data_IF_046886828031
#
_entry.id   IF_046886828031
#
_cell.length_a   1.000
_cell.length_b   1.000
_cell.length_c   1.000
_cell.angle_alpha   90.00
_cell.angle_beta   90.00
_cell.angle_gamma   90.00
#
_symmetry.space_group_name_H-M   'P 1'
#
loop_
_entity.id
_entity.type
_entity.pdbx_description
1 polymer ?
2 non-polymer ?
3 non-polymer ?
4 water ?
#
# COMPACT_ATOMS: atom_id res chain seq x y z
N UNK A 10 -8.57 28.08 -15.15
CA UNK A 10 -7.93 27.67 -13.85
C UNK A 10 -8.79 26.71 -13.02
N UNK A 11 -8.29 26.36 -11.83
CA UNK A 11 -8.90 25.33 -11.02
C UNK A 11 -9.61 25.89 -9.79
N UNK A 12 -10.75 25.28 -9.46
CA UNK A 12 -11.58 25.67 -8.31
C UNK A 12 -11.13 25.00 -6.99
N UNK A 13 -10.27 23.99 -7.12
CA UNK A 13 -9.76 23.26 -5.97
C UNK A 13 -8.70 24.05 -5.20
N UNK A 14 -8.62 23.83 -3.87
CA UNK A 14 -7.56 24.44 -3.06
C UNK A 14 -6.19 24.03 -3.55
N UNK A 15 -5.19 24.92 -3.39
CA UNK A 15 -3.85 24.62 -3.90
C UNK A 15 -3.32 23.25 -3.42
N UNK A 16 -3.45 22.94 -2.12
CA UNK A 16 -2.99 21.62 -1.64
C UNK A 16 -3.62 20.43 -2.37
N UNK A 17 -4.90 20.51 -2.71
CA UNK A 17 -5.57 19.46 -3.48
C UNK A 17 -4.98 19.37 -4.89
N UNK A 18 -4.78 20.53 -5.52
CA UNK A 18 -4.18 20.62 -6.85
C UNK A 18 -2.78 20.01 -6.90
N UNK A 19 -1.94 20.38 -5.94
CA UNK A 19 -0.58 19.84 -5.86
C UNK A 19 -0.58 18.33 -5.65
N UNK A 20 -1.64 17.84 -5.01
CA UNK A 20 -1.83 16.42 -4.82
C UNK A 20 -2.13 15.72 -6.15
N UNK A 21 -3.08 16.26 -6.92
CA UNK A 21 -3.42 15.76 -8.25
C UNK A 21 -2.20 15.76 -9.19
N UNK A 22 -1.43 16.84 -9.15
CA UNK A 22 -0.21 16.96 -9.97
C UNK A 22 0.80 15.88 -9.65
N UNK A 23 0.83 15.51 -8.36
CA UNK A 23 1.78 14.54 -7.84
C UNK A 23 1.35 13.11 -8.18
N UNK A 24 0.04 12.89 -8.10
CA UNK A 24 -0.58 11.59 -8.30
C UNK A 24 -0.64 11.21 -9.79
N UNK A 25 -0.78 12.22 -10.65
CA UNK A 25 -0.87 11.97 -12.09
C UNK A 25 0.38 12.41 -12.86
N UNK A 26 1.49 12.58 -12.15
CA UNK A 26 2.76 12.93 -12.80
C UNK A 26 3.25 11.81 -13.73
N UNK A 27 3.23 12.09 -15.04
CA UNK A 27 3.58 11.11 -16.06
C UNK A 27 5.09 10.87 -16.10
N UNK A 28 5.86 11.89 -15.74
CA UNK A 28 7.31 11.76 -15.66
C UNK A 28 7.72 10.67 -14.67
N UNK A 29 7.13 10.70 -13.48
CA UNK A 29 7.51 9.75 -12.42
C UNK A 29 7.00 8.34 -12.66
N UNK A 30 5.92 8.21 -13.43
CA UNK A 30 5.49 6.92 -13.97
C UNK A 30 6.60 6.32 -14.84
N UNK A 31 7.12 7.13 -15.77
CA UNK A 31 8.25 6.74 -16.62
C UNK A 31 9.49 6.42 -15.81
N UNK A 32 9.77 7.25 -14.81
CA UNK A 32 10.98 7.17 -14.01
C UNK A 32 11.10 5.83 -13.27
N UNK A 33 9.99 5.37 -12.71
CA UNK A 33 9.96 4.10 -11.96
C UNK A 33 10.10 2.87 -12.86
N UNK A 34 9.68 3.02 -14.12
CA UNK A 34 9.84 1.97 -15.13
C UNK A 34 11.29 1.84 -15.55
N UNK A 35 12.00 2.97 -15.61
CA UNK A 35 13.43 2.99 -15.83
C UNK A 35 14.13 2.37 -14.63
N UNK A 36 13.67 2.72 -13.42
CA UNK A 36 14.21 2.16 -12.18
C UNK A 36 14.11 0.64 -12.19
N UNK A 37 13.00 0.13 -12.72
CA UNK A 37 12.78 -1.32 -12.86
C UNK A 37 13.42 -1.90 -14.12
N UNK A 38 14.14 -1.05 -14.85
CA UNK A 38 14.90 -1.45 -16.04
C UNK A 38 14.04 -1.93 -17.20
N UNK A 39 12.76 -1.55 -17.20
CA UNK A 39 11.90 -1.81 -18.34
C UNK A 39 12.46 -1.08 -19.56
N UNK A 40 12.49 -1.78 -20.69
CA UNK A 40 12.88 -1.17 -21.96
C UNK A 40 11.72 -0.29 -22.42
N UNK A 41 11.86 1.02 -22.21
CA UNK A 41 10.79 1.97 -22.55
C UNK A 41 10.58 2.08 -24.05
N UNK A 42 11.63 1.78 -24.81
CA UNK A 42 11.56 1.63 -26.26
C UNK A 42 10.63 0.49 -26.68
N UNK A 43 10.87 -0.70 -26.12
CA UNK A 43 10.04 -1.87 -26.42
C UNK A 43 8.67 -1.82 -25.74
N UNK A 44 8.61 -1.16 -24.59
CA UNK A 44 7.35 -0.97 -23.88
C UNK A 44 7.28 0.36 -23.15
N UNK A 45 6.60 1.34 -23.75
CA UNK A 45 6.38 2.62 -23.06
C UNK A 45 5.11 2.54 -22.21
N UNK A 46 4.84 3.62 -21.46
CA UNK A 46 3.65 3.73 -20.62
C UNK A 46 2.37 3.30 -21.33
N UNK A 47 2.21 3.78 -22.57
CA UNK A 47 1.02 3.51 -23.37
C UNK A 47 0.75 2.04 -23.63
N UNK A 48 1.79 1.22 -23.63
CA UNK A 48 1.65 -0.18 -24.03
C UNK A 48 1.37 -1.19 -22.91
N UNK A 49 1.38 -0.72 -21.67
CA UNK A 49 1.03 -1.55 -20.52
C UNK A 49 -0.45 -1.94 -20.55
N UNK A 50 -0.74 -3.19 -20.17
CA UNK A 50 -2.14 -3.67 -20.12
C UNK A 50 -2.40 -4.56 -18.90
N UNK A 51 -3.66 -4.67 -18.49
CA UNK A 51 -4.03 -5.55 -17.36
C UNK A 51 -3.75 -7.01 -17.72
N UNK A 52 -4.10 -7.39 -18.95
CA UNK A 52 -3.93 -8.75 -19.46
C UNK A 52 -2.46 -9.17 -19.53
N UNK A 53 -1.59 -8.23 -19.90
CA UNK A 53 -0.15 -8.46 -19.93
C UNK A 53 0.40 -8.73 -18.54
N UNK A 54 0.12 -7.84 -17.59
CA UNK A 54 0.56 -7.97 -16.21
C UNK A 54 -0.02 -9.21 -15.55
N UNK A 55 -1.28 -9.53 -15.90
CA UNK A 55 -1.95 -10.72 -15.40
C UNK A 55 -1.21 -12.01 -15.76
N UNK A 56 -0.84 -12.15 -17.02
CA UNK A 56 -0.12 -13.34 -17.47
C UNK A 56 1.31 -13.40 -16.90
N UNK A 57 1.89 -12.24 -16.63
CA UNK A 57 3.21 -12.17 -16.00
C UNK A 57 3.19 -12.67 -14.57
N UNK A 58 2.07 -12.45 -13.88
CA UNK A 58 1.87 -13.05 -12.55
C UNK A 58 1.85 -14.57 -12.68
N UNK A 59 1.14 -15.05 -13.70
CA UNK A 59 1.00 -16.48 -13.94
C UNK A 59 2.32 -17.18 -14.27
N UNK A 60 3.17 -16.51 -15.05
CA UNK A 60 4.52 -17.00 -15.30
C UNK A 60 5.31 -17.10 -14.00
N UNK A 61 5.15 -16.10 -13.14
CA UNK A 61 5.84 -16.06 -11.86
C UNK A 61 5.40 -17.19 -10.93
N UNK A 62 4.11 -17.50 -10.96
CA UNK A 62 3.59 -18.65 -10.21
C UNK A 62 4.19 -19.94 -10.72
N UNK A 63 4.34 -20.04 -12.05
CA UNK A 63 4.92 -21.21 -12.69
C UNK A 63 6.40 -21.38 -12.31
N UNK A 64 7.12 -20.27 -12.24
CA UNK A 64 8.49 -20.31 -11.73
C UNK A 64 8.54 -20.95 -10.34
N UNK A 65 7.70 -20.45 -9.44
CA UNK A 65 7.63 -20.94 -8.07
C UNK A 65 7.23 -22.42 -7.99
N UNK A 66 6.25 -22.81 -8.81
CA UNK A 66 5.85 -24.22 -8.93
C UNK A 66 7.07 -25.07 -9.27
N UNK A 67 7.77 -24.67 -10.32
CA UNK A 67 8.96 -25.35 -10.80
C UNK A 67 10.04 -25.43 -9.72
N UNK A 68 10.37 -24.29 -9.11
CA UNK A 68 11.41 -24.24 -8.06
C UNK A 68 11.13 -25.21 -6.90
N UNK A 69 9.88 -25.26 -6.46
CA UNK A 69 9.46 -26.17 -5.39
C UNK A 69 9.48 -27.62 -5.83
N UNK A 70 9.11 -27.87 -7.09
CA UNK A 70 9.18 -29.21 -7.67
C UNK A 70 10.58 -29.50 -8.22
N UNK A 71 11.50 -28.55 -8.04
CA UNK A 71 12.89 -28.67 -8.47
C UNK A 71 13.07 -29.09 -9.91
N UNK A 72 12.71 -28.21 -10.84
CA UNK A 72 12.77 -28.52 -12.27
C UNK A 72 14.19 -28.34 -12.82
N UNK A 73 14.38 -28.79 -14.06
CA UNK A 73 15.68 -28.73 -14.73
C UNK A 73 16.08 -27.30 -15.13
N UNK A 74 17.39 -27.07 -15.27
CA UNK A 74 17.93 -25.75 -15.63
C UNK A 74 17.28 -25.11 -16.86
N UNK A 75 16.91 -25.93 -17.85
CA UNK A 75 16.37 -25.40 -19.10
C UNK A 75 14.89 -25.04 -18.96
N UNK A 76 14.20 -25.71 -18.04
CA UNK A 76 12.79 -25.44 -17.77
C UNK A 76 12.63 -24.10 -17.06
N UNK A 77 13.57 -23.84 -16.14
CA UNK A 77 13.71 -22.57 -15.45
C UNK A 77 14.18 -21.47 -16.42
N UNK A 78 15.03 -21.85 -17.37
CA UNK A 78 15.55 -20.94 -18.38
C UNK A 78 14.47 -20.51 -19.36
N UNK A 79 13.63 -21.47 -19.77
CA UNK A 79 12.52 -21.20 -20.65
C UNK A 79 11.61 -20.16 -20.00
N UNK A 80 11.21 -20.42 -18.75
CA UNK A 80 10.28 -19.53 -18.02
C UNK A 80 10.77 -18.09 -17.89
N UNK A 81 12.06 -17.92 -17.60
CA UNK A 81 12.64 -16.58 -17.50
C UNK A 81 12.57 -15.86 -18.84
N UNK A 82 12.88 -16.57 -19.92
CA UNK A 82 12.74 -16.05 -21.27
C UNK A 82 11.31 -15.60 -21.59
N UNK A 83 10.33 -16.43 -21.22
CA UNK A 83 8.92 -16.05 -21.36
C UNK A 83 8.60 -14.76 -20.59
N UNK A 84 9.08 -14.67 -19.36
CA UNK A 84 8.81 -13.50 -18.54
C UNK A 84 9.39 -12.24 -19.17
N UNK A 85 10.68 -12.28 -19.54
CA UNK A 85 11.36 -11.10 -20.09
C UNK A 85 10.96 -10.78 -21.54
N UNK A 86 10.12 -11.63 -22.12
CA UNK A 86 9.52 -11.40 -23.44
C UNK A 86 8.20 -10.66 -23.22
N UNK A 87 7.48 -11.07 -22.20
CA UNK A 87 6.25 -10.41 -21.80
C UNK A 87 6.50 -9.03 -21.18
N UNK A 88 7.58 -8.90 -20.40
CA UNK A 88 7.99 -7.60 -19.84
C UNK A 88 9.45 -7.31 -20.17
N UNK A 89 9.70 -6.64 -21.31
CA UNK A 89 11.02 -6.32 -21.87
C UNK A 89 11.89 -5.46 -20.96
N UNK A 90 13.08 -5.94 -20.63
CA UNK A 90 14.04 -5.17 -19.84
C UNK A 90 15.14 -4.63 -20.71
N UNK A 91 15.97 -3.76 -20.13
CA UNK A 91 17.11 -3.17 -20.84
C UNK A 91 18.32 -4.11 -20.78
N UNK A 97 20.14 -9.65 -17.17
CA UNK A 97 19.07 -9.64 -16.17
C UNK A 97 19.09 -10.89 -15.27
N UNK A 98 18.59 -10.76 -14.03
CA UNK A 98 18.51 -11.88 -13.08
C UNK A 98 17.64 -13.07 -13.55
N UNK A 99 18.22 -14.27 -13.46
CA UNK A 99 17.51 -15.51 -13.70
C UNK A 99 16.54 -15.73 -12.54
N UNK A 100 15.31 -16.09 -12.86
CA UNK A 100 14.32 -16.38 -11.81
C UNK A 100 14.34 -17.85 -11.42
N UNK A 101 15.12 -18.16 -10.37
CA UNK A 101 15.32 -19.54 -9.93
C UNK A 101 15.12 -19.75 -8.43
N UNK A 102 14.96 -18.65 -7.70
CA UNK A 102 14.70 -18.66 -6.27
C UNK A 102 13.49 -17.79 -5.94
N UNK A 103 13.00 -17.88 -4.71
CA UNK A 103 11.81 -17.13 -4.28
C UNK A 103 12.05 -15.62 -4.21
N UNK A 104 13.26 -15.25 -3.80
CA UNK A 104 13.66 -13.85 -3.60
C UNK A 104 13.65 -13.01 -4.88
N UNK A 105 14.08 -13.61 -5.99
CA UNK A 105 14.04 -12.94 -7.30
C UNK A 105 12.62 -12.92 -7.84
N UNK A 106 11.85 -13.96 -7.54
CA UNK A 106 10.44 -14.02 -7.93
C UNK A 106 9.62 -12.94 -7.22
N UNK A 107 9.86 -12.78 -5.92
CA UNK A 107 9.16 -11.78 -5.11
C UNK A 107 9.57 -10.35 -5.48
N UNK A 108 10.82 -10.17 -5.92
CA UNK A 108 11.26 -8.89 -6.45
C UNK A 108 10.44 -8.49 -7.67
N UNK A 109 10.07 -9.48 -8.46
CA UNK A 109 9.30 -9.26 -9.69
C UNK A 109 7.81 -9.06 -9.41
N UNK A 110 7.27 -9.75 -8.39
CA UNK A 110 5.89 -9.48 -7.95
C UNK A 110 5.73 -8.01 -7.55
N UNK A 111 6.65 -7.52 -6.71
CA UNK A 111 6.64 -6.13 -6.24
C UNK A 111 6.60 -5.14 -7.38
N UNK A 112 7.38 -5.43 -8.42
CA UNK A 112 7.41 -4.62 -9.63
C UNK A 112 6.04 -4.64 -10.33
N UNK A 113 5.49 -5.83 -10.53
CA UNK A 113 4.20 -5.96 -11.22
C UNK A 113 3.06 -5.29 -10.45
N UNK A 114 3.09 -5.39 -9.13
CA UNK A 114 2.11 -4.71 -8.28
C UNK A 114 2.13 -3.21 -8.56
N UNK A 115 3.34 -2.65 -8.61
CA UNK A 115 3.52 -1.23 -8.91
C UNK A 115 3.03 -0.90 -10.32
N UNK A 116 3.51 -1.66 -11.31
CA UNK A 116 3.11 -1.46 -12.71
C UNK A 116 1.61 -1.58 -12.92
N UNK A 117 0.97 -2.50 -12.19
CA UNK A 117 -0.48 -2.64 -12.22
C UNK A 117 -1.17 -1.31 -11.89
N UNK A 118 -0.70 -0.66 -10.83
CA UNK A 118 -1.23 0.66 -10.41
C UNK A 118 -0.87 1.75 -11.41
N UNK A 119 0.37 1.70 -11.90
CA UNK A 119 0.85 2.66 -12.90
C UNK A 119 -0.01 2.63 -14.18
N UNK A 120 -0.44 1.43 -14.57
CA UNK A 120 -1.33 1.24 -15.71
C UNK A 120 -2.71 1.86 -15.46
N UNK A 121 -3.25 1.61 -14.27
CA UNK A 121 -4.53 2.18 -13.85
C UNK A 121 -4.50 3.71 -13.91
N UNK A 122 -3.40 4.31 -13.42
CA UNK A 122 -3.24 5.77 -13.42
C UNK A 122 -3.25 6.31 -14.85
N UNK A 123 -2.53 5.63 -15.74
CA UNK A 123 -2.38 6.09 -17.12
C UNK A 123 -3.66 5.89 -17.94
N UNK A 124 -4.36 4.79 -17.71
CA UNK A 124 -5.64 4.53 -18.37
C UNK A 124 -6.68 5.60 -18.03
N UNK A 125 -6.51 6.24 -16.87
CA UNK A 125 -7.43 7.26 -16.41
C UNK A 125 -7.28 8.55 -17.20
N UNK A 126 -6.02 8.95 -17.42
CA UNK A 126 -5.70 10.14 -18.21
C UNK A 126 -6.14 10.02 -19.67
N UNK A 127 -5.95 8.83 -20.24
CA UNK A 127 -6.32 8.57 -21.64
C UNK A 127 -7.83 8.51 -21.87
N UNK A 128 -8.58 8.09 -20.85
CA UNK A 128 -10.03 8.13 -20.88
C UNK A 128 -10.57 9.53 -20.66
N UNK A 129 -11.88 9.69 -20.81
CA UNK A 129 -12.53 11.00 -20.69
C UNK A 129 -12.26 11.93 -21.87
N UNK A 130 -13.03 13.01 -21.95
CA UNK A 130 -12.94 13.93 -23.08
C UNK A 130 -12.55 15.36 -22.68
N UNK A 135 -12.44 24.10 -18.18
CA UNK A 135 -12.00 23.53 -16.91
C UNK A 135 -10.59 22.93 -16.94
N UNK A 136 -9.78 23.34 -15.97
CA UNK A 136 -8.38 22.90 -15.83
C UNK A 136 -8.29 21.37 -15.85
N UNK A 137 -7.27 20.82 -16.56
CA UNK A 137 -7.00 19.38 -16.53
C UNK A 137 -6.99 18.81 -15.11
N UNK A 138 -6.43 19.58 -14.17
CA UNK A 138 -6.39 19.22 -12.75
C UNK A 138 -7.76 18.83 -12.20
N UNK A 139 -8.79 19.62 -12.51
CA UNK A 139 -10.15 19.37 -12.03
C UNK A 139 -10.77 18.16 -12.70
N UNK A 140 -10.51 18.02 -14.00
CA UNK A 140 -11.01 16.88 -14.77
C UNK A 140 -10.41 15.58 -14.23
N UNK A 141 -9.12 15.62 -13.90
CA UNK A 141 -8.41 14.50 -13.29
C UNK A 141 -9.01 14.13 -11.93
N UNK A 142 -9.15 15.14 -11.06
CA UNK A 142 -9.73 14.97 -9.74
C UNK A 142 -11.02 14.18 -9.78
N UNK A 143 -11.85 14.45 -10.79
CA UNK A 143 -13.14 13.78 -10.93
C UNK A 143 -13.01 12.31 -11.34
N UNK A 144 -11.96 11.98 -12.09
CA UNK A 144 -11.74 10.60 -12.56
C UNK A 144 -11.46 9.68 -11.38
N UNK A 145 -10.99 10.29 -10.29
CA UNK A 145 -10.71 9.57 -9.06
C UNK A 145 -11.97 9.10 -8.33
N UNK A 146 -13.12 9.69 -8.66
CA UNK A 146 -14.37 9.47 -7.91
C UNK A 146 -14.07 9.46 -6.40
N UNK A 147 -13.48 10.56 -5.92
CA UNK A 147 -12.97 10.63 -4.55
C UNK A 147 -13.02 12.05 -4.00
N UNK A 148 -13.88 12.27 -3.01
CA UNK A 148 -13.96 13.57 -2.36
C UNK A 148 -12.68 13.83 -1.56
N UNK A 149 -12.01 14.94 -1.87
CA UNK A 149 -10.81 15.31 -1.16
C UNK A 149 -11.00 16.70 -0.59
N UNK A 150 -10.94 16.80 0.73
CA UNK A 150 -11.05 18.08 1.43
C UNK A 150 -9.84 18.30 2.33
N UNK A 151 -9.41 19.56 2.48
CA UNK A 151 -8.25 19.85 3.31
C UNK A 151 -8.62 19.93 4.79
N UNK A 152 -7.86 19.21 5.61
CA UNK A 152 -7.98 19.28 7.05
C UNK A 152 -7.06 20.39 7.55
N UNK A 153 -7.64 21.38 8.25
CA UNK A 153 -6.90 22.55 8.73
C UNK A 153 -5.81 22.20 9.74
N UNK A 154 -4.67 22.87 9.60
CA UNK A 154 -3.50 22.68 10.45
C UNK A 154 -3.81 22.72 11.95
N UNK A 155 -4.73 23.60 12.34
CA UNK A 155 -5.07 23.80 13.76
C UNK A 155 -6.29 23.02 14.27
N UNK A 156 -6.85 22.17 13.43
CA UNK A 156 -8.04 21.38 13.81
C UNK A 156 -7.73 20.29 14.84
N UNK A 157 -8.79 19.67 15.38
CA UNK A 157 -8.68 18.55 16.31
C UNK A 157 -8.14 17.30 15.62
N UNK A 158 -8.62 17.06 14.40
CA UNK A 158 -8.14 15.95 13.58
C UNK A 158 -6.64 16.06 13.34
N UNK A 159 -6.16 17.27 13.07
CA UNK A 159 -4.73 17.48 12.81
C UNK A 159 -3.86 17.29 14.06
N UNK A 160 -4.38 17.68 15.22
CA UNK A 160 -3.65 17.53 16.48
C UNK A 160 -3.40 16.06 16.80
N UNK A 161 -4.46 15.26 16.65
CA UNK A 161 -4.44 13.83 16.88
C UNK A 161 -3.56 13.10 15.85
N UNK A 162 -3.79 13.39 14.57
CA UNK A 162 -3.01 12.82 13.47
C UNK A 162 -1.50 13.08 13.64
N UNK A 163 -1.14 14.34 13.91
CA UNK A 163 0.27 14.72 14.15
C UNK A 163 0.89 14.02 15.35
N UNK A 164 0.08 13.79 16.38
CA UNK A 164 0.51 13.06 17.57
C UNK A 164 0.73 11.59 17.22
N UNK A 165 -0.21 11.02 16.47
CA UNK A 165 -0.13 9.65 15.97
C UNK A 165 1.21 9.48 15.26
N UNK A 166 1.55 10.45 14.40
CA UNK A 166 2.83 10.46 13.67
C UNK A 166 4.04 10.53 14.62
N UNK A 167 4.10 11.57 15.45
CA UNK A 167 5.20 11.74 16.40
C UNK A 167 5.42 10.52 17.32
N UNK A 168 4.33 10.04 17.92
CA UNK A 168 4.43 8.96 18.92
C UNK A 168 4.73 7.57 18.37
N UNK A 169 4.17 7.24 17.21
CA UNK A 169 4.34 5.89 16.64
C UNK A 169 5.51 5.79 15.65
N UNK A 170 6.45 6.72 15.74
CA UNK A 170 7.70 6.65 14.98
C UNK A 170 8.64 5.73 15.71
N UNK A 171 9.17 4.73 15.01
CA UNK A 171 10.01 3.68 15.62
C UNK A 171 11.45 4.11 15.82
N UNK A 172 12.12 3.56 16.84
CA UNK A 172 13.50 3.95 17.15
C UNK A 172 14.51 3.36 16.20
N UNK A 173 14.20 2.18 15.65
CA UNK A 173 15.07 1.57 14.63
C UNK A 173 14.95 2.25 13.26
N UNK A 174 13.88 3.02 13.05
CA UNK A 174 13.71 3.76 11.80
C UNK A 174 14.25 5.16 11.90
N UNK A 175 15.50 5.27 12.33
CA UNK A 175 16.12 6.57 12.64
C UNK A 175 16.96 7.20 11.51
N UNK A 176 16.74 6.77 10.27
CA UNK A 176 17.49 7.33 9.14
C UNK A 176 16.85 8.62 8.63
N UNK A 177 15.64 8.90 9.10
CA UNK A 177 14.90 10.10 8.71
C UNK A 177 14.00 10.63 9.83
N UNK A 178 13.64 11.91 9.72
CA UNK A 178 12.62 12.51 10.56
C UNK A 178 11.37 12.74 9.73
N UNK A 179 10.22 12.74 10.37
CA UNK A 179 8.96 12.81 9.64
C UNK A 179 8.20 14.11 9.93
N UNK A 180 7.76 14.77 8.87
CA UNK A 180 6.97 16.01 8.98
C UNK A 180 5.70 15.95 8.13
N UNK A 181 4.55 16.22 8.78
CA UNK A 181 3.26 16.28 8.09
C UNK A 181 3.09 17.61 7.38
N UNK A 182 2.97 17.60 6.06
CA UNK A 182 2.79 18.84 5.28
C UNK A 182 1.31 19.12 5.04
N UNK A 183 0.58 18.10 4.63
CA UNK A 183 -0.85 18.23 4.33
C UNK A 183 -1.62 17.02 4.85
N UNK A 184 -2.85 17.28 5.31
CA UNK A 184 -3.75 16.21 5.74
C UNK A 184 -5.07 16.39 5.02
N UNK A 185 -5.55 15.33 4.38
CA UNK A 185 -6.78 15.41 3.59
C UNK A 185 -7.85 14.46 4.11
N UNK A 186 -9.06 14.97 4.28
CA UNK A 186 -10.23 14.10 4.47
C UNK A 186 -10.61 13.50 3.11
N UNK A 187 -10.71 12.18 3.04
CA UNK A 187 -11.06 11.50 1.78
C UNK A 187 -12.30 10.60 1.90
N UNK A 188 -13.15 10.63 0.87
CA UNK A 188 -14.32 9.76 0.84
C UNK A 188 -14.49 9.16 -0.55
N UNK A 189 -14.06 7.92 -0.70
CA UNK A 189 -14.17 7.20 -1.98
C UNK A 189 -15.62 6.91 -2.30
N UNK A 190 -16.02 7.16 -3.54
CA UNK A 190 -17.36 6.80 -4.00
C UNK A 190 -17.62 5.32 -3.79
N UNK A 191 -18.80 5.01 -3.24
CA UNK A 191 -19.24 3.63 -3.04
C UNK A 191 -18.73 2.94 -1.77
N UNK A 192 -17.60 3.41 -1.26
CA UNK A 192 -16.90 2.76 -0.14
C UNK A 192 -17.75 2.65 1.13
N UNK A 193 -18.47 3.73 1.45
CA UNK A 193 -19.30 3.75 2.65
C UNK A 193 -20.43 2.72 2.61
N UNK A 194 -21.18 2.70 1.50
CA UNK A 194 -22.23 1.70 1.30
C UNK A 194 -21.65 0.28 1.41
N UNK A 195 -20.43 0.12 0.87
CA UNK A 195 -19.70 -1.15 0.90
C UNK A 195 -19.26 -1.53 2.33
N UNK A 196 -18.81 -0.54 3.09
CA UNK A 196 -18.27 -0.71 4.44
C UNK A 196 -19.32 -0.89 5.54
N UNK A 197 -20.48 -0.24 5.40
CA UNK A 197 -21.54 -0.25 6.43
C UNK A 197 -21.75 -1.59 7.16
N UNK A 198 -21.98 -2.69 6.41
CA UNK A 198 -22.29 -3.95 7.09
C UNK A 198 -21.18 -4.44 8.03
N UNK A 199 -19.94 -4.03 7.76
CA UNK A 199 -18.79 -4.52 8.53
C UNK A 199 -18.52 -3.75 9.83
N UNK A 200 -19.30 -2.68 10.04
CA UNK A 200 -19.29 -1.96 11.31
C UNK A 200 -19.86 -2.80 12.45
N UNK A 201 -20.69 -3.80 12.10
CA UNK A 201 -21.31 -4.72 13.09
C UNK A 201 -20.29 -5.44 13.97
N UNK A 202 -19.22 -5.95 13.35
CA UNK A 202 -18.01 -6.32 14.08
C UNK A 202 -17.42 -5.01 14.60
N UNK A 203 -17.11 -4.92 15.88
CA UNK A 203 -16.43 -3.74 16.35
C UNK A 203 -14.94 -3.97 16.23
N UNK A 204 -14.19 -3.52 17.23
CA UNK A 204 -12.73 -3.44 17.16
C UNK A 204 -12.32 -2.71 15.89
N UNK A 205 -12.98 -1.58 15.64
CA UNK A 205 -12.62 -0.69 14.54
C UNK A 205 -11.47 0.19 15.00
N UNK A 206 -10.42 0.28 14.18
CA UNK A 206 -9.22 1.06 14.54
C UNK A 206 -8.67 1.83 13.34
N UNK A 207 -8.11 3.00 13.63
CA UNK A 207 -7.52 3.86 12.60
C UNK A 207 -6.06 3.51 12.39
N UNK A 208 -5.76 2.97 11.20
CA UNK A 208 -4.45 2.40 10.91
C UNK A 208 -3.75 2.94 9.68
N UNK A 209 -2.43 2.73 9.64
CA UNK A 209 -1.56 3.21 8.57
C UNK A 209 -1.46 2.26 7.40
N UNK A 210 -1.39 2.83 6.22
CA UNK A 210 -1.06 2.07 5.02
C UNK A 210 -0.20 2.89 4.09
N UNK A 211 1.10 2.60 4.06
CA UNK A 211 2.02 3.29 3.15
C UNK A 211 2.07 2.61 1.80
N UNK A 212 2.37 3.39 0.77
CA UNK A 212 2.47 2.90 -0.60
C UNK A 212 3.27 3.89 -1.43
N UNK A 213 3.69 3.48 -2.62
CA UNK A 213 4.42 4.36 -3.54
C UNK A 213 3.49 5.42 -4.11
N UNK A 214 4.02 6.64 -4.28
CA UNK A 214 3.21 7.76 -4.82
C UNK A 214 2.56 7.39 -6.15
N UNK A 215 3.31 6.68 -6.98
CA UNK A 215 2.85 6.20 -8.28
C UNK A 215 1.67 5.21 -8.20
N UNK A 216 1.37 4.75 -6.99
CA UNK A 216 0.23 3.86 -6.77
C UNK A 216 -1.07 4.58 -6.44
N UNK A 217 -0.97 5.84 -5.99
CA UNK A 217 -2.12 6.50 -5.36
C UNK A 217 -3.30 6.85 -6.24
N UNK A 218 -3.07 6.98 -7.54
CA UNK A 218 -4.18 7.18 -8.46
C UNK A 218 -5.04 5.92 -8.49
N UNK A 219 -4.38 4.77 -8.52
CA UNK A 219 -5.07 3.47 -8.49
C UNK A 219 -5.77 3.20 -7.17
N UNK A 220 -5.10 3.60 -6.08
CA UNK A 220 -5.61 3.39 -4.72
C UNK A 220 -6.91 4.16 -4.48
N UNK A 221 -6.98 5.38 -5.01
CA UNK A 221 -8.18 6.20 -4.82
C UNK A 221 -9.31 5.83 -5.79
N UNK A 222 -8.96 5.37 -6.99
CA UNK A 222 -9.98 4.97 -7.96
C UNK A 222 -10.66 3.70 -7.51
N UNK A 223 -9.87 2.78 -6.96
CA UNK A 223 -10.35 1.42 -6.73
C UNK A 223 -10.21 0.93 -5.30
N UNK A 224 -9.73 1.80 -4.42
CA UNK A 224 -9.48 1.43 -3.03
C UNK A 224 -8.33 0.45 -2.92
N UNK A 225 -8.02 0.05 -1.71
CA UNK A 225 -7.00 -0.97 -1.48
C UNK A 225 -7.55 -2.33 -1.93
N UNK A 226 -6.82 -3.00 -2.82
CA UNK A 226 -7.25 -4.29 -3.31
C UNK A 226 -6.32 -5.38 -2.78
N UNK A 227 -6.82 -6.61 -2.78
CA UNK A 227 -6.02 -7.77 -2.40
C UNK A 227 -5.35 -8.33 -3.66
N UNK A 228 -4.15 -8.89 -3.48
CA UNK A 228 -3.42 -9.59 -4.54
C UNK A 228 -4.34 -10.46 -5.40
N UNK A 229 -4.08 -10.49 -6.73
CA UNK A 229 -4.90 -11.30 -7.63
C UNK A 229 -4.57 -12.79 -7.47
N UNK A 230 -5.58 -13.68 -7.69
CA UNK A 230 -5.37 -15.13 -7.60
C UNK A 230 -4.21 -15.63 -8.49
N UNK A 231 -3.99 -14.97 -9.62
CA UNK A 231 -2.93 -15.30 -10.56
C UNK A 231 -1.53 -15.19 -9.93
N UNK A 232 -1.37 -14.25 -8.99
CA UNK A 232 -0.08 -14.01 -8.35
C UNK A 232 0.41 -15.19 -7.50
N UNK A 233 1.75 -15.38 -7.40
CA UNK A 233 2.33 -16.42 -6.54
C UNK A 233 2.03 -16.23 -5.05
N UNK A 234 1.89 -17.34 -4.33
CA UNK A 234 1.35 -17.32 -2.96
C UNK A 234 2.34 -16.95 -1.86
N UNK A 235 3.61 -17.32 -2.03
CA UNK A 235 4.61 -17.05 -0.99
C UNK A 235 5.18 -15.63 -1.08
N UNK A 236 5.92 -15.23 -0.04
CA UNK A 236 6.36 -13.85 0.12
C UNK A 236 5.50 -13.15 1.14
N UNK A 237 4.21 -13.51 1.13
CA UNK A 237 3.19 -12.98 2.05
C UNK A 237 3.29 -13.64 3.42
N UNK A 238 3.65 -12.85 4.44
CA UNK A 238 3.72 -13.36 5.80
C UNK A 238 2.36 -13.91 6.25
N UNK A 239 1.30 -13.16 5.99
CA UNK A 239 -0.02 -13.55 6.47
C UNK A 239 -1.06 -13.80 5.37
N UNK A 240 -0.59 -14.27 4.21
CA UNK A 240 -1.46 -14.58 3.08
C UNK A 240 -1.79 -13.36 2.22
N UNK A 241 -2.69 -13.54 1.26
CA UNK A 241 -3.13 -12.43 0.42
C UNK A 241 -4.26 -11.65 1.09
N UNK A 242 -3.88 -10.54 1.73
CA UNK A 242 -4.86 -9.64 2.37
C UNK A 242 -4.43 -8.18 2.26
N UNK A 243 -5.13 -7.28 2.94
CA UNK A 243 -4.70 -5.89 2.99
C UNK A 243 -3.96 -5.62 4.32
N UNK A 244 -2.77 -5.05 4.23
CA UNK A 244 -1.83 -5.00 5.36
C UNK A 244 -1.70 -3.60 5.95
N UNK A 245 -1.83 -3.51 7.27
CA UNK A 245 -1.77 -2.22 7.97
C UNK A 245 -0.76 -2.23 9.10
N UNK A 246 -0.41 -1.03 9.59
CA UNK A 246 0.49 -0.87 10.72
C UNK A 246 -0.09 0.08 11.76
N UNK A 247 0.33 -0.06 13.02
CA UNK A 247 0.03 0.94 14.04
C UNK A 247 1.22 1.85 14.31
N UNK A 248 2.38 1.52 13.75
CA UNK A 248 3.54 2.41 13.81
C UNK A 248 3.66 3.11 12.47
N UNK A 249 3.63 4.44 12.47
CA UNK A 249 3.69 5.24 11.23
C UNK A 249 4.87 4.87 10.32
N UNK A 250 6.06 4.72 10.90
CA UNK A 250 7.30 4.54 10.14
C UNK A 250 7.39 3.18 9.44
N UNK A 251 6.84 2.12 10.05
CA UNK A 251 6.75 0.82 9.39
C UNK A 251 5.99 0.90 8.07
N UNK A 252 4.92 1.69 8.04
CA UNK A 252 4.17 1.94 6.82
C UNK A 252 4.91 2.92 5.91
N UNK A 253 5.61 3.88 6.53
CA UNK A 253 6.34 4.91 5.79
C UNK A 253 7.48 4.33 4.95
N UNK A 254 7.98 3.17 5.36
CA UNK A 254 9.01 2.47 4.62
C UNK A 254 8.54 1.95 3.26
N UNK A 255 7.23 1.77 3.08
CA UNK A 255 6.66 1.35 1.79
C UNK A 255 6.39 2.53 0.86
N UNK A 256 6.75 3.73 1.31
CA UNK A 256 6.71 4.92 0.47
C UNK A 256 7.91 4.92 -0.49
N UNK A 257 8.91 4.10 -0.17
CA UNK A 257 10.15 4.02 -0.94
C UNK A 257 10.60 5.38 -1.42
N UNK A 258 10.88 6.25 -0.46
CA UNK A 258 11.37 7.60 -0.72
C UNK A 258 12.86 7.67 -0.38
N UNK A 259 13.61 8.41 -1.19
CA UNK A 259 15.04 8.61 -0.97
C UNK A 259 15.41 10.10 -1.07
N UNK A 260 16.65 10.40 -1.44
CA UNK A 260 17.10 11.79 -1.57
C UNK A 260 16.31 12.59 -2.61
N UNK A 261 16.18 12.04 -3.82
CA UNK A 261 15.46 12.68 -4.93
C UNK A 261 13.97 12.83 -4.72
N UNK A 262 13.43 12.09 -3.75
CA UNK A 262 12.03 12.17 -3.38
C UNK A 262 11.87 12.25 -1.86
N UNK A 263 11.88 13.48 -1.31
CA UNK A 263 11.63 13.58 0.13
C UNK A 263 10.12 13.57 0.48
N UNK A 264 9.28 13.69 -0.55
CA UNK A 264 7.83 13.75 -0.35
C UNK A 264 7.19 12.39 -0.59
N UNK A 265 6.47 11.90 0.42
CA UNK A 265 5.74 10.65 0.33
C UNK A 265 4.27 10.82 0.66
N UNK A 266 3.49 9.78 0.40
CA UNK A 266 2.06 9.79 0.71
C UNK A 266 1.68 8.58 1.54
N UNK A 267 0.71 8.77 2.43
CA UNK A 267 0.26 7.71 3.33
C UNK A 267 -1.23 7.80 3.61
N UNK A 268 -1.83 6.68 3.97
CA UNK A 268 -3.26 6.61 4.28
C UNK A 268 -3.49 6.28 5.74
N UNK A 269 -4.46 6.96 6.35
CA UNK A 269 -5.08 6.46 7.56
C UNK A 269 -6.43 5.86 7.17
N UNK A 270 -6.60 4.58 7.47
CA UNK A 270 -7.84 3.90 7.15
C UNK A 270 -8.56 3.37 8.37
N UNK A 271 -9.89 3.32 8.30
CA UNK A 271 -10.69 2.72 9.34
C UNK A 271 -10.88 1.23 9.01
N UNK A 272 -10.30 0.39 9.84
CA UNK A 272 -10.34 -1.04 9.60
C UNK A 272 -11.24 -1.68 10.66
N UNK A 273 -12.22 -2.46 10.20
CA UNK A 273 -13.12 -3.17 11.08
C UNK A 273 -12.55 -4.57 11.32
N UNK A 274 -11.73 -4.66 12.36
CA UNK A 274 -10.93 -5.87 12.60
C UNK A 274 -11.72 -7.06 13.14
N UNK A 275 -12.84 -6.78 13.80
CA UNK A 275 -13.60 -7.79 14.51
C UNK A 275 -12.69 -8.52 15.48
N UNK A 276 -12.94 -9.81 15.64
CA UNK A 276 -12.13 -10.66 16.51
C UNK A 276 -10.81 -11.03 15.81
N UNK A 277 -9.70 -10.56 16.36
CA UNK A 277 -8.38 -10.71 15.72
C UNK A 277 -7.72 -12.04 16.01
N UNK A 278 -7.31 -12.74 14.95
CA UNK A 278 -6.54 -13.98 15.05
C UNK A 278 -5.07 -13.59 15.21
N UNK A 279 -4.60 -13.61 16.46
CA UNK A 279 -3.29 -13.02 16.79
C UNK A 279 -2.13 -14.02 16.71
N UNK A 280 -1.13 -13.67 15.89
CA UNK A 280 -0.05 -14.59 15.51
C UNK A 280 1.34 -13.97 15.66
N UNK A 281 2.36 -14.82 15.75
CA UNK A 281 3.75 -14.39 15.93
C UNK A 281 4.63 -14.84 14.76
N UNK A 282 4.12 -15.80 14.00
CA UNK A 282 4.87 -16.42 12.91
C UNK A 282 4.06 -16.50 11.66
N UNK A 283 4.76 -16.51 10.52
CA UNK A 283 4.11 -16.53 9.22
C UNK A 283 3.17 -17.72 9.10
N UNK A 284 1.97 -17.47 8.58
CA UNK A 284 1.03 -18.52 8.24
C UNK A 284 0.32 -18.17 6.95
N UNK A 285 -0.04 -19.20 6.19
CA UNK A 285 -0.74 -19.02 4.93
C UNK A 285 -2.22 -19.16 5.19
N UNK A 286 -2.86 -18.01 5.40
CA UNK A 286 -4.27 -17.98 5.80
C UNK A 286 -5.20 -18.34 4.62
N UNK A 287 -5.37 -19.65 4.44
CA UNK A 287 -6.37 -20.21 3.55
C UNK A 287 -7.77 -19.79 3.99
N UNK A 288 -8.02 -19.89 5.29
CA UNK A 288 -9.32 -19.58 5.86
C UNK A 288 -9.16 -19.08 7.30
N UNK A 289 -9.83 -17.98 7.62
CA UNK A 289 -9.89 -17.49 8.99
C UNK A 289 -10.70 -18.46 9.87
N UNK A 290 -10.24 -18.72 11.11
CA UNK A 290 -10.99 -19.60 12.01
C UNK A 290 -12.37 -19.02 12.32
N UNK A 291 -13.31 -19.87 12.72
CA UNK A 291 -14.68 -19.40 13.02
C UNK A 291 -14.63 -18.28 14.05
N UNK A 292 -15.37 -17.21 13.77
CA UNK A 292 -15.49 -16.07 14.69
C UNK A 292 -14.26 -15.19 14.74
N UNK A 293 -13.36 -15.36 13.76
CA UNK A 293 -12.21 -14.49 13.59
C UNK A 293 -12.37 -13.70 12.28
N UNK A 294 -12.04 -12.41 12.30
CA UNK A 294 -12.35 -11.51 11.17
C UNK A 294 -11.16 -10.76 10.62
N UNK A 295 -10.04 -10.85 11.32
CA UNK A 295 -8.79 -10.27 10.86
C UNK A 295 -7.63 -11.04 11.47
N UNK A 296 -6.41 -10.68 11.08
CA UNK A 296 -5.19 -11.22 11.67
C UNK A 296 -4.38 -10.06 12.22
N UNK A 297 -3.81 -10.23 13.41
CA UNK A 297 -2.83 -9.27 13.92
C UNK A 297 -1.48 -9.93 14.21
N UNK A 298 -0.45 -9.56 13.45
CA UNK A 298 0.91 -9.98 13.76
C UNK A 298 1.48 -9.19 14.92
N UNK A 299 2.08 -9.89 15.88
CA UNK A 299 2.53 -9.27 17.14
C UNK A 299 4.01 -8.91 17.13
N UNK A 300 4.30 -7.62 17.28
CA UNK A 300 5.68 -7.15 17.27
C UNK A 300 6.33 -7.12 18.63
N UNK A 301 7.64 -6.93 18.66
CA UNK A 301 8.37 -6.75 19.91
C UNK A 301 8.06 -5.40 20.51
N UNK A 302 7.70 -4.45 19.65
CA UNK A 302 7.37 -3.09 20.04
C UNK A 302 5.93 -2.73 19.68
N UNK A 303 5.21 -2.19 20.65
CA UNK A 303 3.82 -1.84 20.47
C UNK A 303 3.54 -0.42 20.97
N UNK A 304 2.54 0.25 20.38
CA UNK A 304 2.08 1.50 20.98
C UNK A 304 1.51 1.22 22.37
N UNK A 305 1.75 2.13 23.31
CA UNK A 305 1.28 2.00 24.68
C UNK A 305 -0.21 1.71 24.70
N UNK A 306 -0.61 0.52 25.22
CA UNK A 306 -2.03 0.15 25.30
C UNK A 306 -2.87 1.14 26.09
N UNK A 307 -2.26 1.75 27.11
CA UNK A 307 -2.91 2.73 27.98
C UNK A 307 -3.34 3.99 27.24
N UNK A 308 -2.49 4.48 26.32
CA UNK A 308 -2.67 5.80 25.71
C UNK A 308 -3.63 5.88 24.51
N UNK A 309 -4.37 4.81 24.26
CA UNK A 309 -5.36 4.74 23.18
C UNK A 309 -6.37 5.88 23.23
N UNK A 310 -6.67 6.45 22.08
CA UNK A 310 -7.59 7.59 21.95
C UNK A 310 -8.76 7.25 21.02
N UNK A 311 -9.89 7.91 21.20
CA UNK A 311 -11.04 7.72 20.32
C UNK A 311 -11.23 8.94 19.44
N UNK A 312 -11.56 8.70 18.18
CA UNK A 312 -11.87 9.76 17.24
C UNK A 312 -13.02 9.29 16.37
N UNK A 313 -14.19 9.90 16.61
CA UNK A 313 -15.43 9.59 15.89
C UNK A 313 -15.85 8.11 15.99
N UNK A 314 -15.75 7.57 17.20
CA UNK A 314 -16.14 6.18 17.48
C UNK A 314 -15.06 5.19 17.10
N UNK A 315 -14.00 5.69 16.47
CA UNK A 315 -12.88 4.85 16.03
C UNK A 315 -11.68 4.95 16.98
N UNK A 316 -11.17 3.78 17.38
CA UNK A 316 -10.01 3.67 18.23
C UNK A 316 -8.74 4.05 17.48
N UNK A 317 -7.94 4.93 18.09
CA UNK A 317 -6.66 5.39 17.52
C UNK A 317 -5.49 5.02 18.45
N UNK A 318 -4.73 3.95 18.09
CA UNK A 318 -3.58 3.48 18.90
C UNK A 318 -2.33 4.38 18.82
N UNK A 319 -2.45 5.62 19.26
CA UNK A 319 -1.41 6.63 19.08
C UNK A 319 -0.36 6.72 20.19
N UNK A 320 -0.31 5.72 21.06
CA UNK A 320 0.61 5.73 22.20
C UNK A 320 2.05 5.53 21.75
N UNK A 321 3.00 6.13 22.48
CA UNK A 321 4.43 5.96 22.16
C UNK A 321 4.77 4.47 22.21
N UNK A 322 5.45 4.00 21.16
CA UNK A 322 5.88 2.61 21.07
C UNK A 322 6.69 2.22 22.29
N UNK A 323 6.15 1.30 23.08
CA UNK A 323 6.88 0.75 24.23
C UNK A 323 7.20 -0.72 23.94
N UNK A 324 8.12 -1.27 24.72
CA UNK A 324 8.46 -2.67 24.61
C UNK A 324 7.31 -3.53 25.09
N UNK A 325 6.71 -4.29 24.16
CA UNK A 325 5.74 -5.32 24.50
C UNK A 325 6.53 -6.54 24.95
N UNK A 326 5.99 -7.27 25.92
CA UNK A 326 6.71 -8.42 26.46
C UNK A 326 6.71 -9.62 25.53
N UNK A 327 6.38 -9.41 24.26
CA UNK A 327 6.25 -10.53 23.32
C UNK A 327 7.61 -10.95 22.82
N UNK A 328 8.03 -12.15 23.23
CA UNK A 328 9.30 -12.71 22.80
C UNK A 328 9.12 -13.93 21.88
N UNK A 329 10.17 -14.25 21.13
CA UNK A 329 10.18 -15.25 20.04
C UNK A 329 9.07 -15.01 18.98
N UNK A 330 9.26 -13.91 18.25
CA UNK A 330 8.36 -13.48 17.20
C UNK A 330 9.16 -12.94 16.00
N UNK A 331 8.69 -13.25 14.80
CA UNK A 331 9.31 -12.75 13.57
C UNK A 331 9.39 -11.22 13.47
N UNK A 332 8.38 -10.54 14.02
CA UNK A 332 8.12 -9.11 13.80
C UNK A 332 8.59 -8.19 14.91
N UNK A 333 9.18 -7.05 14.54
CA UNK A 333 9.62 -6.03 15.48
C UNK A 333 8.48 -5.10 15.84
N UNK A 334 7.54 -4.95 14.90
CA UNK A 334 6.41 -4.06 15.04
C UNK A 334 5.17 -4.80 14.61
N UNK A 335 4.02 -4.36 15.11
CA UNK A 335 2.76 -5.01 14.80
C UNK A 335 2.38 -4.89 13.33
N UNK A 336 1.33 -5.60 12.95
CA UNK A 336 0.67 -5.38 11.66
C UNK A 336 -0.69 -6.06 11.62
N UNK A 337 -1.60 -5.50 10.83
CA UNK A 337 -2.99 -5.96 10.78
C UNK A 337 -3.32 -6.31 9.36
N UNK A 338 -4.13 -7.34 9.18
CA UNK A 338 -4.47 -7.82 7.85
C UNK A 338 -5.94 -8.20 7.84
N UNK A 339 -6.67 -7.64 6.88
CA UNK A 339 -8.05 -8.06 6.62
C UNK A 339 -8.11 -8.75 5.25
N UNK A 340 -9.17 -9.51 5.01
CA UNK A 340 -9.25 -10.38 3.83
C UNK A 340 -10.46 -10.08 2.94
N UNK A 341 -11.31 -9.16 3.39
CA UNK A 341 -12.38 -8.62 2.57
C UNK A 341 -12.04 -7.15 2.35
N UNK A 342 -12.05 -6.70 1.09
CA UNK A 342 -11.70 -5.30 0.75
C UNK A 342 -12.69 -4.32 1.35
N UNK A 343 -13.89 -4.82 1.64
CA UNK A 343 -15.00 -4.03 2.18
C UNK A 343 -14.85 -3.69 3.67
N UNK A 344 -13.83 -4.29 4.29
CA UNK A 344 -13.55 -4.10 5.72
C UNK A 344 -12.71 -2.86 5.95
N UNK A 345 -12.36 -2.16 4.87
CA UNK A 345 -11.53 -0.95 4.95
C UNK A 345 -12.35 0.27 4.55
N UNK A 346 -12.23 1.32 5.36
CA UNK A 346 -12.81 2.62 5.04
C UNK A 346 -11.72 3.68 5.14
N UNK A 347 -11.28 4.17 3.99
CA UNK A 347 -10.19 5.14 3.91
C UNK A 347 -10.64 6.53 4.35
N UNK A 348 -9.95 7.09 5.34
CA UNK A 348 -10.43 8.33 5.95
C UNK A 348 -9.51 9.52 5.70
N UNK A 349 -8.22 9.33 5.88
CA UNK A 349 -7.28 10.42 5.69
C UNK A 349 -6.14 10.05 4.74
N UNK A 350 -5.67 11.06 4.01
CA UNK A 350 -4.47 10.96 3.18
C UNK A 350 -3.47 12.03 3.62
N UNK A 351 -2.29 11.59 4.05
CA UNK A 351 -1.25 12.51 4.50
C UNK A 351 -0.15 12.70 3.46
N UNK A 352 0.37 13.91 3.39
CA UNK A 352 1.56 14.21 2.63
C UNK A 352 2.65 14.47 3.65
N UNK A 353 3.75 13.74 3.50
CA UNK A 353 4.84 13.73 4.45
C UNK A 353 6.16 14.09 3.79
N UNK A 354 6.93 14.96 4.46
CA UNK A 354 8.31 15.19 4.08
C UNK A 354 9.17 14.28 4.93
N UNK A 355 9.96 13.44 4.26
CA UNK A 355 10.99 12.66 4.91
C UNK A 355 12.22 13.53 4.97
N UNK A 356 12.62 13.93 6.17
CA UNK A 356 13.80 14.75 6.33
C UNK A 356 15.00 13.87 6.69
N UNK A 357 15.83 13.59 5.68
CA UNK A 357 16.89 12.60 5.79
C UNK A 357 18.13 13.08 6.53
N UNK A 358 19.01 12.13 6.80
CA UNK A 358 20.25 12.38 7.51
C UNK A 358 21.25 11.30 7.06
#
# INVERSE_FOLDING_TARGET
GPLTVNPGTKSKLPKPVQDLIKMIFDVESMKKAMVEYEIDLQKMPLGKLSKRQIQAAYSILSEVQQAVSQGSSDSQILDLSNRFYTLIPHDFGMKKPPLLNNADSVQAKVEMLDNLLDIEVAYSLLRGGSDDSSKDPIDVNYEKLKTDIKVVDRDSEEAEIIRKYVKNTHATTHNAYDLEVIDIFKIEREGECQRYKPFKQLHNRRLLWHGSRTTNFAGILSQGLRIAPPEAPVTGYMFGKGIYFADMVSKSANYCHTSQGDPIGLILLGEVALGNMYELKHASHISKLPKGKHSVKGLGKTTPDPSANISLDGVDVPLGTGISSGVNDTSLLYNEYIVYDIAQVNLKYLLKLKFNFKTSLW
#
